data_IF_348136994883
#
_entry.id   IF_348136994883
#
_cell.length_a   1.000
_cell.length_b   1.000
_cell.length_c   1.000
_cell.angle_alpha   90.00
_cell.angle_beta   90.00
_cell.angle_gamma   90.00
#
_symmetry.space_group_name_H-M   'P 1'
#
loop_
_entity.id
_entity.type
_entity.pdbx_description
1 polymer ?
#
# COMPACT_ATOMS: atom_id res chain seq x y z
N UNK A 1 -7.54 18.69 26.27
CA UNK A 1 -7.04 17.35 26.45
C UNK A 1 -7.67 16.61 25.54
N UNK A 2 -9.31 15.95 25.32
CA UNK A 2 -9.45 15.40 24.32
C UNK A 2 -8.95 15.75 22.60
N UNK A 3 -8.35 16.76 22.39
CA UNK A 3 -7.85 17.12 21.34
C UNK A 3 -6.64 17.13 20.91
N UNK A 4 -5.88 17.03 21.92
CA UNK A 4 -4.28 16.67 21.53
C UNK A 4 -4.17 15.38 21.49
N UNK A 5 -4.86 14.61 22.16
CA UNK A 5 -4.61 12.66 22.10
C UNK A 5 -5.00 12.31 20.75
N UNK A 6 -5.96 12.68 19.87
CA UNK A 6 -6.39 12.98 18.33
C UNK A 6 -5.03 13.37 17.13
N UNK A 7 -3.96 15.04 17.86
CA UNK A 7 -3.20 14.92 17.20
C UNK A 7 -2.16 13.84 16.77
N UNK A 8 -1.78 13.74 18.12
CA UNK A 8 -0.47 12.70 18.63
C UNK A 8 -0.99 11.31 17.98
N UNK A 9 -2.35 10.53 18.08
CA UNK A 9 -2.56 9.59 17.10
C UNK A 9 -2.55 10.03 16.33
N UNK A 10 -2.81 10.80 15.14
CA UNK A 10 -3.15 11.04 13.51
C UNK A 10 -1.35 10.88 13.37
N UNK A 11 -0.53 11.72 14.30
CA UNK A 11 0.85 11.85 13.97
C UNK A 11 1.53 10.48 13.81
N UNK A 12 0.85 9.30 15.03
CA UNK A 12 1.53 8.21 14.64
C UNK A 12 1.00 7.30 13.68
N UNK A 13 -0.22 7.78 13.28
CA UNK A 13 -0.80 6.70 12.38
C UNK A 13 -0.49 7.46 10.66
N UNK A 14 0.32 8.60 10.57
CA UNK A 14 0.42 9.41 9.79
C UNK A 14 1.23 8.50 8.74
N UNK A 15 2.64 8.08 9.20
CA UNK A 15 3.25 7.31 7.81
C UNK A 15 2.70 6.01 7.47
N UNK A 16 2.47 5.28 8.44
CA UNK A 16 1.26 4.05 7.81
C UNK A 16 0.08 4.32 6.91
N UNK A 17 -0.60 5.00 7.11
CA UNK A 17 -1.71 5.19 6.46
C UNK A 17 -0.83 6.11 5.03
N UNK A 18 0.60 6.40 4.83
CA UNK A 18 1.00 6.90 3.43
C UNK A 18 1.61 6.22 3.10
N UNK A 19 1.94 4.59 3.74
CA UNK A 19 2.85 3.53 2.95
C UNK A 19 1.84 3.01 2.37
N UNK A 20 -0.01 2.61 3.14
CA UNK A 20 -0.48 2.05 2.80
C UNK A 20 -1.20 2.87 1.44
N UNK A 21 -1.52 4.10 1.74
CA UNK A 21 -1.96 4.56 -0.25
C UNK A 21 -0.72 4.52 -1.12
N UNK A 22 0.36 4.30 -1.06
CA UNK A 22 1.47 3.97 -1.77
C UNK A 22 1.74 2.20 -2.13
N UNK A 23 1.19 1.61 -1.44
CA UNK A 23 0.58 0.16 -1.58
C UNK A 23 -0.19 0.27 -2.56
N UNK A 24 -1.17 0.71 -2.45
CA UNK A 24 -2.49 0.67 -2.60
C UNK A 24 -2.03 1.08 -4.30
N UNK A 25 -1.67 2.32 -4.59
CA UNK A 25 -1.29 3.13 -6.05
C UNK A 25 -0.49 2.03 -6.53
N UNK A 26 0.36 1.02 -6.19
CA UNK A 26 1.54 0.44 -6.95
C UNK A 26 0.65 -0.75 -7.23
N UNK A 27 -0.23 -1.16 -6.82
CA UNK A 27 -1.21 -2.31 -7.82
C UNK A 27 -2.07 -2.15 -8.91
N UNK A 28 -1.42 -0.89 -9.51
CA UNK A 28 -1.58 -0.24 -10.70
C UNK A 28 -0.82 -1.25 -11.84
N UNK A 29 0.54 -1.90 -11.36
CA UNK A 29 1.47 -2.66 -12.12
C UNK A 29 0.94 -3.92 -11.77
N UNK A 30 -0.15 -4.41 -11.14
CA UNK A 30 -0.81 -5.92 -11.55
C UNK A 30 -1.65 -5.64 -12.08
N UNK A 31 -2.52 -4.81 -13.30
CA UNK A 31 -3.71 -4.36 -14.07
C UNK A 31 -3.60 -5.46 -15.23
N UNK A 32 -4.51 -5.71 -15.73
CA UNK A 32 -4.34 -6.59 -16.80
C UNK A 32 -3.76 -8.16 -16.67
N UNK A 33 -4.46 -9.24 -15.67
CA UNK A 33 -3.85 -10.24 -15.78
C UNK A 33 -2.44 -10.37 -14.61
N UNK A 34 -1.55 -9.12 -14.96
CA UNK A 34 -0.36 -9.18 -14.63
C UNK A 34 -0.08 -9.90 -13.01
N UNK A 35 1.22 -10.32 -12.88
CA UNK A 35 1.37 -11.26 -11.66
C UNK A 35 3.08 -10.90 -11.15
N UNK A 36 3.50 -10.69 -9.89
CA UNK A 36 4.98 -10.04 -9.87
C UNK A 36 5.31 -10.74 -8.44
N UNK A 37 6.37 -11.36 -8.54
CA UNK A 37 7.25 -11.94 -7.59
C UNK A 37 6.82 -10.80 -6.43
N UNK A 38 6.85 -11.65 -4.94
CA UNK A 38 6.11 -10.63 -3.86
C UNK A 38 7.41 -9.43 -3.31
N UNK A 39 9.03 -10.71 -3.33
CA UNK A 39 9.92 -9.09 -3.06
C UNK A 39 10.25 -8.10 -4.01
N UNK A 40 9.73 -8.72 -5.54
CA UNK A 40 10.04 -7.36 -6.29
C UNK A 40 8.78 -6.75 -6.13
N UNK A 41 7.63 -7.20 -6.01
CA UNK A 41 6.71 -6.24 -5.41
C UNK A 41 6.77 -5.22 -4.29
N UNK A 42 7.54 -5.13 -3.37
CA UNK A 42 7.76 -4.77 -1.95
C UNK A 42 8.89 -3.60 -2.55
N UNK A 43 9.84 -4.35 -3.31
CA UNK A 43 10.77 -3.28 -3.79
C UNK A 43 10.16 -2.47 -4.80
N UNK A 44 9.50 -2.43 -5.47
CA UNK A 44 7.88 -1.47 -6.02
C UNK A 44 7.86 -0.56 -5.03
N UNK A 45 7.13 -0.51 -4.59
CA UNK A 45 6.17 -0.30 -3.53
C UNK A 45 7.09 0.49 -2.63
N UNK A 46 8.36 0.10 -2.19
CA UNK A 46 9.33 0.96 -1.24
C UNK A 46 9.96 1.74 -2.09
N UNK A 47 10.11 1.79 -3.52
CA UNK A 47 10.68 3.02 -4.60
C UNK A 47 9.44 4.09 -4.15
N UNK A 48 8.43 3.57 -4.44
CA UNK A 48 7.01 4.64 -4.63
C UNK A 48 7.28 5.55 -3.56
N UNK A 49 7.21 5.06 -2.48
CA UNK A 49 6.74 5.59 -1.45
C UNK A 49 8.33 6.26 -0.94
N UNK A 50 9.44 6.25 -1.48
CA UNK A 50 10.32 6.54 -1.03
C UNK A 50 10.54 7.56 -2.49
N UNK A 51 10.14 8.16 -3.53
CA UNK A 51 9.83 8.81 -4.67
C UNK A 51 8.53 9.58 -3.56
N UNK A 52 7.91 9.97 -3.21
CA UNK A 52 6.78 10.36 -2.40
C UNK A 52 7.37 11.16 -1.57
N UNK A 53 8.27 10.85 -0.63
CA UNK A 53 9.42 11.55 0.58
C UNK A 53 10.25 12.35 -0.25
N UNK A 54 11.02 12.08 -1.32
CA UNK A 54 12.08 12.81 -1.80
C UNK A 54 11.68 13.75 -2.40
N UNK A 55 9.54 13.98 -3.04
CA UNK A 55 9.03 14.46 -4.04
C UNK A 55 8.40 15.72 -3.02
N UNK A 56 8.37 15.53 -1.44
CA UNK A 56 7.93 16.45 -0.31
C UNK A 56 6.01 15.88 -0.59
N UNK A 57 6.02 15.02 -1.03
CA UNK A 57 4.25 14.75 -1.10
C UNK A 57 4.24 13.81 0.12
N UNK A 58 5.03 13.26 1.01
CA UNK A 58 4.84 12.31 1.87
C UNK A 58 6.49 13.08 3.48
N UNK A 59 5.54 13.77 4.25
CA UNK A 59 6.62 14.22 5.25
C UNK A 59 7.12 13.39 6.44
N UNK A 60 6.97 12.16 5.98
CA UNK A 60 7.00 10.90 7.18
C UNK A 60 8.27 9.69 6.43
N UNK A 61 9.23 10.22 6.88
CA UNK A 61 10.90 9.31 6.03
C UNK A 61 10.48 7.92 6.85
N UNK A 62 9.55 7.80 8.00
CA UNK A 62 9.35 6.63 8.58
C UNK A 62 8.32 6.21 8.05
N UNK A 63 7.75 6.35 6.73
CA UNK A 63 7.07 5.47 6.01
C UNK A 63 7.67 4.83 4.89
N UNK A 64 8.91 4.34 4.63
CA UNK A 64 9.49 4.04 4.17
C UNK A 64 10.16 2.61 5.01
N UNK A 65 8.57 1.74 5.53
CA UNK A 65 8.91 0.30 5.97
C UNK A 65 8.36 -0.54 5.18
N UNK A 66 9.50 -1.65 4.85
CA UNK A 66 9.17 -2.87 4.24
C UNK A 66 8.38 -3.62 5.40
N UNK A 67 8.13 -3.72 6.66
CA UNK A 67 7.20 -4.11 7.45
C UNK A 67 5.89 -3.66 7.57
N UNK A 68 5.14 -2.12 7.44
CA UNK A 68 4.20 -1.66 6.90
C UNK A 68 3.76 -2.11 5.58
N UNK A 69 4.97 -2.36 4.51
CA UNK A 69 4.38 -2.74 3.16
C UNK A 69 4.08 -3.84 3.53
N UNK A 70 4.52 -4.80 3.81
CA UNK A 70 3.71 -6.27 3.93
C UNK A 70 2.56 -6.56 4.94
N UNK A 71 2.27 -5.68 5.72
CA UNK A 71 1.19 -5.47 6.68
C UNK A 71 0.29 -5.24 5.81
N UNK A 72 0.63 -4.60 4.95
CA UNK A 72 -0.39 -3.57 3.69
C UNK A 72 -0.77 -4.40 3.10
N UNK A 73 -0.10 -5.47 2.72
CA UNK A 73 -0.38 -6.81 1.79
C UNK A 73 -1.17 -7.23 2.41
N UNK A 74 -1.07 -8.11 3.25
CA UNK A 74 -1.63 -9.01 4.32
C UNK A 74 -2.93 -8.54 4.61
N UNK A 75 -3.32 -7.03 4.37
CA UNK A 75 -4.69 -6.44 4.74
C UNK A 75 -5.15 -6.42 3.35
N UNK A 76 -4.70 -6.05 2.17
CA UNK A 76 -5.28 -6.28 1.14
C UNK A 76 -5.60 -7.88 0.50
N UNK A 77 -4.83 -8.64 0.77
CA UNK A 77 -4.91 -9.95 0.92
C UNK A 77 -6.14 -10.98 1.66
N UNK A 78 -6.54 -10.30 3.19
CA UNK A 78 -7.34 -10.37 4.00
C UNK A 78 -9.14 -10.20 3.20
N UNK A 79 -8.58 -8.91 2.49
CA UNK A 79 -10.00 -8.10 2.22
C UNK A 79 -10.12 -8.59 0.40
N UNK A 80 -9.64 -9.62 0.02
CA UNK A 80 -9.47 -10.57 -1.49
C UNK A 80 -9.75 -9.19 -2.33
N UNK A 81 -8.38 -8.32 -2.43
CA UNK A 81 -8.55 -7.34 -3.32
C UNK A 81 -6.93 -7.88 -4.27
N UNK A 82 -6.00 -8.86 -3.15
CA UNK A 82 -5.32 -9.25 -4.19
C UNK A 82 -4.77 -11.01 -3.37
N UNK A 83 -4.46 -11.49 -4.46
CA UNK A 83 -3.61 -12.97 -4.01
C UNK A 83 -2.58 -13.46 -3.90
N UNK A 84 -2.27 -13.72 -3.49
CA UNK A 84 -0.77 -14.31 -3.29
C UNK A 84 -1.00 -15.91 -2.79
N UNK A 85 0.13 -16.70 -4.33
CA UNK A 85 0.01 -17.70 -4.53
C UNK A 85 1.68 -18.26 -4.44
N UNK A 86 1.68 -19.71 -3.32
CA UNK A 86 3.07 -19.69 -3.06
C UNK A 86 2.92 -21.06 -4.40
N UNK A 87 4.13 -20.74 -5.26
CA UNK A 87 4.73 -21.54 -6.26
C UNK A 87 6.04 -22.10 -5.77
N UNK A 88 6.51 -23.45 -5.74
CA UNK A 88 7.71 -24.14 -5.27
C UNK A 88 8.55 -23.19 -4.82
N UNK A 89 8.04 -22.34 -3.58
CA UNK A 89 8.43 -21.57 -2.66
C UNK A 89 9.14 -20.03 -2.62
N UNK A 90 8.22 -19.77 -4.15
CA UNK A 90 8.72 -18.14 -4.58
C UNK A 90 6.96 -17.81 -4.58
N UNK A 91 6.89 -16.45 -3.38
CA UNK A 91 5.36 -16.14 -3.43
C UNK A 91 4.96 -15.06 -4.53
N UNK A 92 3.78 -15.33 -5.12
CA UNK A 92 3.46 -14.37 -6.46
C UNK A 92 2.42 -13.63 -5.63
N UNK A 93 2.25 -12.39 -6.44
CA UNK A 93 1.14 -11.36 -5.98
C UNK A 93 0.36 -11.34 -7.51
N UNK A 94 -1.00 -11.31 -7.44
CA UNK A 94 -1.24 -10.59 -8.34
C UNK A 94 -3.00 -9.86 -7.90
N UNK A 95 -3.61 -9.16 -9.09
CA UNK A 95 -4.76 -9.17 -8.28
C UNK A 95 -6.19 -9.81 -8.38
N UNK A 96 -7.09 -10.13 -7.65
CA UNK A 96 -8.42 -10.72 -7.52
C UNK A 96 -9.02 -10.01 -8.68
N UNK A 97 -9.72 -11.10 -9.50
CA UNK A 97 -10.51 -10.60 -10.53
C UNK A 97 -11.52 -9.96 -10.55
N UNK A 98 -11.54 -9.29 -9.92
CA UNK A 98 -13.08 -8.18 -8.78
C UNK A 98 -12.50 -6.70 -8.94
N UNK A 99 -10.72 -6.91 -9.17
CA UNK A 99 -9.73 -5.74 -8.80
C UNK A 99 -8.95 -5.45 -9.70
N UNK A 100 -9.41 -6.11 -10.42
CA UNK A 100 -8.38 -6.36 -12.15
C UNK A 100 -9.22 -5.24 -13.12
N UNK A 101 -9.21 -3.72 -12.80
CA UNK A 101 -9.42 -2.50 -13.58
C UNK A 101 -8.67 -1.74 -13.04
N UNK A 102 -8.88 -0.30 -13.63
CA UNK A 102 -8.48 0.71 -13.15
C UNK A 102 -9.26 1.42 -12.25
N UNK A 103 -10.49 1.45 -12.64
CA UNK A 103 -11.46 2.15 -11.68
C UNK A 103 -11.44 1.03 -10.26
N UNK A 104 -11.58 -0.01 -10.26
CA UNK A 104 -11.56 -1.03 -9.12
C UNK A 104 -10.23 -0.58 -8.22
N UNK A 105 -9.23 -0.76 -8.45
CA UNK A 105 -7.53 -0.49 -8.28
C UNK A 105 -8.06 1.01 -7.67
N UNK A 106 -8.38 2.23 -8.59
CA UNK A 106 -8.70 3.66 -7.63
C UNK A 106 -9.52 3.46 -6.89
N UNK A 107 -10.60 3.06 -6.50
CA UNK A 107 -11.31 2.99 -5.75
C UNK A 107 -10.59 2.34 -4.27
N UNK A 108 -9.59 1.46 -4.52
CA UNK A 108 -8.91 0.76 -3.07
C UNK A 108 -7.91 2.29 -2.79
N UNK A 109 -7.45 2.57 -4.01
CA UNK A 109 -6.63 3.98 -3.46
C UNK A 109 -7.14 5.17 -2.83
N UNK A 110 -8.24 5.51 -3.25
CA UNK A 110 -9.02 7.01 -2.66
C UNK A 110 -9.69 5.94 -1.07
N UNK A 111 -10.11 4.86 -0.80
CA UNK A 111 -10.07 4.39 0.62
C UNK A 111 -8.99 4.46 0.82
N UNK A 112 -8.15 4.42 0.71
CA UNK A 112 -6.92 4.39 1.67
C UNK A 112 -6.68 5.71 1.98
N UNK A 113 -6.51 6.75 1.08
CA UNK A 113 -6.13 7.89 0.70
C UNK A 113 -6.75 9.36 2.22
N UNK A 114 -8.69 8.58 2.07
CA UNK A 114 -9.24 9.22 3.09
C UNK A 114 -8.32 8.89 5.03
N UNK A 115 -7.44 8.23 4.57
CA UNK A 115 -7.19 7.88 6.14
C UNK A 115 -5.34 9.02 6.07
N UNK A 116 -5.22 9.04 5.40
CA UNK A 116 -3.55 9.86 4.94
C UNK A 116 -4.20 11.29 5.91
N UNK A 117 -3.33 11.74 6.38
CA UNK A 117 -3.25 13.25 7.47
C UNK A 117 -2.91 14.07 5.87
N UNK A 118 -4.01 14.76 5.71
CA UNK A 118 -3.30 16.72 5.26
C UNK A 118 -2.53 17.30 5.94
#
# INVERSE_FOLDING_TARGET
EKQSDRLVLLSVLAPFTSTYAAVAFSLNKLIGGNAMVEGEFIKLCIKEITRRVEAGECQYGESISTDSVRNCLKVLEKRSIIEIVNNNGVRIVSLAAAYDSTQEVQSVVQSMEKFVPS
#
